data_IF_632229333585
#
_entry.id   IF_632229333585
#
_cell.length_a   1.000
_cell.length_b   1.000
_cell.length_c   1.000
_cell.angle_alpha   90.00
_cell.angle_beta   90.00
_cell.angle_gamma   90.00
#
_symmetry.space_group_name_H-M   'P 1'
#
loop_
_entity.id
_entity.type
_entity.pdbx_description
1 polymer ?
#
# COMPACT_ATOMS: atom_id res chain seq x y z
N UNK A 1 -4.33 -9.09 -23.85
CA UNK A 1 -4.37 -10.14 -21.74
C UNK A 1 -5.74 -9.69 -21.69
N UNK A 2 -6.88 -10.64 -21.89
CA UNK A 2 -7.85 -10.72 -21.28
C UNK A 2 -7.56 -10.57 -20.16
N UNK A 3 -8.37 -9.37 -19.16
CA UNK A 3 -9.05 -8.92 -18.42
C UNK A 3 -10.17 -9.50 -17.40
N UNK A 4 -9.15 -10.79 -16.89
CA UNK A 4 -9.95 -11.40 -15.99
C UNK A 4 -10.82 -11.32 -14.64
N UNK A 5 -9.71 -9.79 -14.62
CA UNK A 5 -9.87 -9.68 -12.87
C UNK A 5 -11.26 -8.79 -12.38
N UNK A 6 -11.76 -8.47 -13.22
CA UNK A 6 -12.82 -6.84 -13.09
C UNK A 6 -14.15 -7.82 -12.36
N UNK A 7 -14.70 -7.43 -11.74
CA UNK A 7 -16.35 -7.44 -11.03
C UNK A 7 -16.93 -8.07 -11.86
N UNK A 8 -16.90 -7.50 -13.47
CA UNK A 8 -17.84 -7.80 -14.55
C UNK A 8 -17.46 -8.99 -14.79
N UNK A 9 -16.32 -9.66 -15.25
CA UNK A 9 -15.62 -10.65 -15.69
C UNK A 9 -15.68 -11.77 -14.56
N UNK A 10 -15.18 -11.54 -13.43
CA UNK A 10 -15.73 -12.39 -12.19
C UNK A 10 -17.17 -12.79 -12.03
N UNK A 11 -18.17 -11.76 -12.52
CA UNK A 11 -19.50 -12.36 -11.89
C UNK A 11 -19.95 -13.09 -12.99
N UNK A 12 -19.94 -12.47 -13.71
CA UNK A 12 -19.86 -13.56 -15.52
C UNK A 12 -19.70 -15.06 -15.00
N UNK A 13 -18.11 -15.39 -15.11
CA UNK A 13 -17.63 -16.54 -15.09
C UNK A 13 -18.10 -17.35 -13.93
N UNK A 14 -18.52 -16.18 -13.10
CA UNK A 14 -19.04 -17.35 -11.87
C UNK A 14 -21.22 -17.62 -11.33
N UNK A 15 -21.53 -16.80 -12.95
CA UNK A 15 -22.74 -16.89 -12.74
C UNK A 15 -23.65 -16.34 -11.94
N UNK A 16 -22.90 -15.12 -11.09
CA UNK A 16 -23.51 -14.21 -10.06
C UNK A 16 -23.72 -12.97 -10.52
N UNK A 17 -25.19 -12.57 -9.70
CA UNK A 17 -25.02 -10.62 -10.05
C UNK A 17 -23.77 -9.58 -9.35
N UNK A 18 -23.37 -8.96 -10.32
CA UNK A 18 -22.20 -8.15 -9.85
C UNK A 18 -22.68 -7.45 -8.54
N UNK A 19 -23.55 -7.22 -8.26
CA UNK A 19 -24.23 -6.26 -6.80
C UNK A 19 -23.86 -7.46 -5.86
N UNK A 20 -23.42 -8.66 -5.86
CA UNK A 20 -23.58 -9.93 -4.55
C UNK A 20 -22.40 -9.72 -4.96
N UNK A 21 -20.96 -10.07 -5.50
CA UNK A 21 -20.01 -9.86 -5.63
C UNK A 21 -19.45 -8.51 -5.16
N UNK A 22 -19.68 -7.60 -5.23
CA UNK A 22 -19.53 -6.38 -4.36
C UNK A 22 -19.62 -6.29 -3.35
N UNK A 23 -20.86 -6.74 -2.40
CA UNK A 23 -21.21 -6.68 -1.48
C UNK A 23 -19.96 -7.65 -0.32
N UNK A 24 -19.90 -8.69 -1.32
CA UNK A 24 -18.86 -9.57 -0.67
C UNK A 24 -17.91 -8.85 -0.49
N UNK A 25 -17.30 -8.54 -1.43
CA UNK A 25 -15.58 -7.81 -1.15
C UNK A 25 -15.58 -6.86 -0.30
N UNK A 26 -16.83 -5.85 -0.37
CA UNK A 26 -17.10 -4.75 0.56
C UNK A 26 -16.79 -5.54 2.32
N UNK A 27 -18.08 -6.77 2.37
CA UNK A 27 -17.91 -7.40 3.90
C UNK A 27 -16.54 -8.12 4.12
N UNK A 28 -16.10 -8.23 2.84
CA UNK A 28 -14.77 -8.97 3.57
C UNK A 28 -13.63 -7.80 3.88
N UNK A 29 -13.86 -6.64 3.12
CA UNK A 29 -12.54 -5.60 3.22
C UNK A 29 -13.02 -5.08 4.39
N UNK A 30 -14.04 -4.60 5.33
CA UNK A 30 -14.78 -3.90 6.01
C UNK A 30 -14.10 -4.75 7.58
N UNK A 31 -14.03 -6.10 7.36
CA UNK A 31 -13.68 -6.77 8.29
C UNK A 31 -12.28 -7.13 8.31
N UNK A 32 -11.50 -6.77 7.34
CA UNK A 32 -10.37 -7.03 7.27
C UNK A 32 -9.44 -5.76 8.22
N UNK A 33 -8.56 -7.11 8.90
CA UNK A 33 -6.75 -5.85 8.83
C UNK A 33 -6.35 -4.97 8.27
N UNK A 34 -6.13 -3.68 8.65
CA UNK A 34 -5.12 -2.61 8.16
C UNK A 34 -3.96 -3.39 7.89
N UNK A 35 -3.42 -2.69 7.15
CA UNK A 35 -2.17 -3.12 6.94
C UNK A 35 -1.02 -2.87 8.44
N UNK A 36 -1.02 -1.55 8.67
CA UNK A 36 -0.66 -1.42 10.03
C UNK A 36 -1.17 -2.57 11.11
N UNK A 37 -1.76 -3.24 10.96
CA UNK A 37 -2.71 -4.02 12.19
C UNK A 37 -1.65 -5.55 12.16
N UNK A 38 -1.70 -5.37 10.93
CA UNK A 38 -1.08 -6.88 10.25
C UNK A 38 0.11 -7.09 10.96
N UNK A 39 1.25 -5.82 10.08
CA UNK A 39 2.40 -5.16 10.24
C UNK A 39 2.76 -5.71 12.07
N UNK A 40 2.02 -4.97 12.76
CA UNK A 40 1.94 -4.79 13.91
C UNK A 40 1.72 -6.14 14.71
N UNK A 41 0.73 -7.12 14.49
CA UNK A 41 0.63 -8.50 15.10
C UNK A 41 1.79 -9.44 14.63
N UNK A 42 1.96 -9.29 13.32
CA UNK A 42 2.92 -11.17 12.54
C UNK A 42 4.33 -10.23 13.04
N UNK A 43 5.21 -8.88 13.19
CA UNK A 43 6.47 -8.48 13.58
C UNK A 43 7.57 -9.06 13.03
N UNK A 44 7.36 -9.10 11.74
CA UNK A 44 7.85 -9.37 10.32
C UNK A 44 10.13 -8.81 10.63
N UNK A 45 10.52 -10.12 10.50
CA UNK A 45 12.04 -9.56 10.90
C UNK A 45 12.60 -8.68 9.14
N UNK A 46 12.36 -7.33 9.15
CA UNK A 46 12.77 -6.47 8.46
C UNK A 46 14.53 -6.41 8.25
N UNK A 47 14.92 -5.92 6.65
CA UNK A 47 16.72 -6.25 6.76
C UNK A 47 16.58 -4.79 6.68
N UNK A 48 15.83 -3.81 7.41
CA UNK A 48 16.38 -2.63 7.06
C UNK A 48 16.30 -1.35 5.83
N UNK A 49 16.44 -2.38 4.72
CA UNK A 49 16.67 -1.53 3.38
C UNK A 49 15.05 -0.95 2.81
N UNK A 50 14.78 -0.22 2.87
CA UNK A 50 13.01 -0.05 2.63
C UNK A 50 13.13 1.11 1.45
N UNK A 51 12.36 0.42 -0.02
CA UNK A 51 11.85 0.38 -0.87
C UNK A 51 10.32 1.45 -0.61
N UNK A 52 10.11 2.56 -1.35
CA UNK A 52 9.07 3.11 -1.14
C UNK A 52 8.99 4.08 -2.86
N UNK A 53 7.31 3.16 -3.24
CA UNK A 53 6.71 4.14 -4.40
C UNK A 53 5.68 4.55 -4.38
N UNK A 54 5.17 5.14 -5.12
CA UNK A 54 3.75 5.73 -5.37
C UNK A 54 2.90 5.56 -6.53
N UNK A 55 2.00 5.32 -6.39
CA UNK A 55 0.75 5.32 -7.66
C UNK A 55 -0.55 6.09 -7.20
N UNK A 56 -0.15 6.54 -8.28
CA UNK A 56 -1.29 7.37 -9.15
C UNK A 56 -2.66 6.87 -9.33
N UNK A 57 -3.85 7.21 -8.64
CA UNK A 57 -5.22 6.27 -9.07
C UNK A 57 -6.47 7.41 -9.09
N UNK A 58 -7.36 7.05 -9.38
CA UNK A 58 -8.80 7.92 -9.76
C UNK A 58 -9.46 7.43 -9.22
N UNK A 59 -10.08 8.23 -8.09
CA UNK A 59 -11.32 7.61 -7.29
C UNK A 59 -12.47 8.23 -7.52
N UNK A 60 -13.41 8.36 -7.98
CA UNK A 60 -14.83 9.02 -7.83
C UNK A 60 -14.33 10.47 -8.61
N UNK A 61 -13.34 10.30 -10.01
CA UNK A 61 -13.10 11.44 -10.34
C UNK A 61 -12.41 12.16 -9.89
N UNK A 62 -11.31 12.34 -8.74
CA UNK A 62 -10.41 13.03 -8.10
C UNK A 62 -9.07 11.78 -7.81
N UNK A 63 -7.85 12.69 -7.83
CA UNK A 63 -7.07 12.19 -8.31
C UNK A 63 -6.08 11.55 -6.62
N UNK A 64 -5.70 10.85 -6.50
CA UNK A 64 -5.28 10.08 -5.08
C UNK A 64 -3.54 9.61 -5.79
N UNK A 65 -3.10 9.33 -4.44
CA UNK A 65 -1.75 8.50 -4.56
C UNK A 65 -1.75 7.14 -3.19
N UNK A 66 -0.87 6.18 -3.75
CA UNK A 66 -1.17 4.74 -2.93
C UNK A 66 0.09 4.73 -2.66
N UNK A 67 0.74 5.35 -1.78
CA UNK A 67 1.89 5.09 -1.38
C UNK A 67 2.44 3.92 -0.43
N UNK A 68 3.08 3.37 -1.04
CA UNK A 68 3.59 1.95 -0.56
C UNK A 68 5.04 1.66 -0.52
N UNK A 69 5.40 1.09 1.25
CA UNK A 69 6.18 0.55 1.55
C UNK A 69 7.11 -0.87 1.31
N UNK A 70 7.94 -1.19 1.19
CA UNK A 70 8.45 -2.01 0.74
C UNK A 70 9.62 -2.92 1.58
N UNK A 71 10.28 -3.60 2.05
CA UNK A 71 11.53 -4.35 2.50
C UNK A 71 11.87 -4.96 1.33
N UNK A 72 12.87 -4.07 0.71
CA UNK A 72 13.79 -4.67 -0.08
C UNK A 72 14.04 -5.97 -0.33
N UNK A 73 14.55 -6.55 0.47
CA UNK A 73 15.37 -8.16 0.57
C UNK A 73 14.38 -9.15 0.80
N UNK A 74 13.71 -8.80 1.69
CA UNK A 74 12.69 -9.82 2.24
C UNK A 74 11.19 -9.95 1.52
N UNK A 75 10.89 -8.47 0.60
CA UNK A 75 9.70 -8.19 -0.03
C UNK A 75 8.29 -8.16 0.65
N UNK A 76 8.40 -7.75 2.11
CA UNK A 76 7.56 -7.87 2.95
C UNK A 76 7.07 -6.59 2.30
N UNK A 77 5.94 -6.68 2.54
CA UNK A 77 4.84 -4.87 2.47
C UNK A 77 5.20 -4.58 4.15
N UNK A 78 5.69 -3.43 4.53
CA UNK A 78 5.87 -2.47 5.47
C UNK A 78 4.62 -1.83 5.76
N UNK A 79 3.73 -0.99 5.05
CA UNK A 79 3.11 0.06 4.52
C UNK A 79 2.16 0.38 3.88
N UNK A 80 0.96 0.41 3.86
CA UNK A 80 0.74 1.24 2.73
C UNK A 80 -0.32 2.45 2.56
N UNK A 81 -0.27 3.63 2.57
CA UNK A 81 -1.57 4.57 3.00
C UNK A 81 -2.30 5.31 1.52
N UNK A 82 -3.25 5.33 1.17
CA UNK A 82 -4.15 6.33 0.30
C UNK A 82 -4.13 7.95 0.52
N UNK A 83 -3.56 8.57 0.15
CA UNK A 83 -3.52 9.81 0.60
C UNK A 83 -3.94 11.27 -1.03
N UNK A 84 -4.30 11.59 -0.73
CA UNK A 84 -5.16 12.74 -1.78
C UNK A 84 -4.08 13.38 -2.96
N UNK A 85 -2.81 13.01 -2.47
CA UNK A 85 -1.70 13.26 -3.52
C UNK A 85 -0.25 12.90 -2.78
N UNK A 86 0.90 13.29 -3.82
CA UNK A 86 2.07 13.22 -3.22
C UNK A 86 2.50 14.28 -2.89
N UNK A 87 2.40 14.60 -1.96
CA UNK A 87 2.76 16.18 -1.47
C UNK A 87 3.84 16.04 -0.15
N UNK A 88 4.92 16.89 0.25
CA UNK A 88 5.65 16.49 1.28
C UNK A 88 5.25 16.35 2.73
N UNK A 89 3.74 16.59 2.88
CA UNK A 89 3.04 16.49 4.42
C UNK A 89 2.32 15.31 4.81
N UNK A 90 1.93 14.70 3.33
CA UNK A 90 1.29 13.40 2.96
C UNK A 90 2.42 12.40 3.39
N UNK A 91 3.71 12.55 2.41
CA UNK A 91 5.22 11.78 2.42
C UNK A 91 5.50 11.84 4.21
N UNK A 92 5.56 13.17 4.68
CA UNK A 92 5.90 12.56 5.80
C UNK A 92 5.14 11.98 7.08
N UNK A 93 4.10 12.07 7.26
CA UNK A 93 3.18 11.46 7.69
C UNK A 93 3.09 10.39 7.73
N UNK A 94 3.57 9.44 6.21
CA UNK A 94 3.81 8.12 5.66
C UNK A 94 5.15 7.68 7.10
N UNK A 95 6.15 8.29 6.27
CA UNK A 95 7.16 7.93 6.95
C UNK A 95 7.05 8.05 8.62
N UNK A 96 6.76 8.95 9.46
CA UNK A 96 6.51 8.94 10.87
C UNK A 96 5.67 7.59 11.25
N UNK A 97 4.80 6.77 10.65
CA UNK A 97 3.96 5.96 10.70
C UNK A 97 5.18 5.02 10.80
N UNK A 98 6.08 4.61 10.28
CA UNK A 98 7.05 3.49 9.70
C UNK A 98 8.08 3.92 10.59
N UNK A 99 8.54 4.99 10.71
CA UNK A 99 9.50 5.18 11.98
C UNK A 99 8.92 4.85 13.80
N UNK A 100 7.90 5.50 13.97
CA UNK A 100 7.45 5.87 14.86
C UNK A 100 6.04 4.90 15.59
N UNK A 101 5.93 4.11 14.84
CA UNK A 101 4.49 3.22 14.80
C UNK A 101 5.07 1.18 14.73
N UNK A 102 5.61 1.59 13.37
CA UNK A 102 6.15 0.17 12.89
C UNK A 102 7.68 -0.26 13.53
N UNK A 103 7.91 0.92 13.93
CA UNK A 103 9.47 0.83 14.48
C UNK A 103 10.73 0.37 13.59
N UNK A 104 10.46 0.35 12.29
CA UNK A 104 10.95 0.13 11.21
C UNK A 104 12.22 0.67 11.44
N UNK A 105 13.23 -0.86 11.13
CA UNK A 105 14.78 -0.72 11.40
C UNK A 105 15.54 -0.15 10.51
N UNK A 106 15.48 1.06 9.88
CA UNK A 106 16.06 1.92 8.40
C UNK A 106 17.42 1.53 8.77
N UNK A 107 17.84 1.31 7.83
CA UNK A 107 19.44 1.42 7.40
C UNK A 107 19.51 1.88 5.72
N UNK A 108 18.86 2.22 5.08
CA UNK A 108 18.35 3.00 3.78
C UNK A 108 17.18 2.70 3.01
N UNK A 109 16.77 3.89 2.39
CA UNK A 109 15.60 4.01 1.60
C UNK A 109 16.18 4.30 0.20
N UNK A 110 15.02 3.62 -0.61
CA UNK A 110 14.95 3.83 -2.07
C UNK A 110 13.60 3.84 -2.12
N UNK A 111 14.15 5.78 -2.76
CA UNK A 111 12.65 6.03 -3.36
C UNK A 111 12.56 6.72 -5.21
N UNK A 112 11.73 6.75 -5.64
CA UNK A 112 11.56 8.13 -6.64
C UNK A 112 11.03 8.91 -6.39
N UNK A 113 10.51 9.00 -4.96
CA UNK A 113 9.37 10.01 -4.96
C UNK A 113 10.12 11.88 -4.43
N UNK A 114 9.44 12.48 -5.63
CA UNK A 114 10.28 13.99 -5.81
C UNK A 114 11.25 13.63 -6.98
N UNK A 115 12.49 14.62 -6.55
CA UNK A 115 13.60 14.34 -8.02
C UNK A 115 14.82 13.22 -7.70
N UNK A 116 14.27 11.73 -7.14
CA UNK A 116 15.02 11.12 -7.00
C UNK A 116 16.23 10.71 -6.18
N UNK A 117 16.02 9.69 -5.56
CA UNK A 117 16.92 8.83 -4.87
C UNK A 117 17.96 9.49 -3.72
N UNK A 118 17.09 9.25 -2.46
CA UNK A 118 17.63 9.51 -1.60
C UNK A 118 18.64 8.47 -0.08
N UNK A 119 20.20 8.64 -0.84
CA UNK A 119 20.88 7.16 0.10
C UNK A 119 20.71 8.35 1.35
N UNK A 120 20.48 7.86 2.85
CA UNK A 120 20.44 8.18 4.11
C UNK A 120 21.43 6.72 4.66
N UNK A 121 22.52 6.89 4.49
CA UNK A 121 23.33 6.56 5.57
C UNK A 121 22.90 7.37 6.69
N UNK A 122 22.73 6.39 7.91
CA UNK A 122 22.68 6.27 9.25
C UNK A 122 24.16 6.18 9.71
#
# INVERSE_FOLDING_TARGET
MEDNTTIRSVSNSLGISHQRLLNWVMQYGENAKSPLEVALEIRPKYSGLLGVDGKELKINGRDFTLLVAQDILTFDTVFFSLVEGENMEESRRFFLIIRDILKYPVKGIVSDLGRGRVFIPL
#
